data_IF_295871259847
#
_entry.id   IF_295871259847
#
_cell.length_a   1.000
_cell.length_b   1.000
_cell.length_c   1.000
_cell.angle_alpha   90.00
_cell.angle_beta   90.00
_cell.angle_gamma   90.00
#
_symmetry.space_group_name_H-M   'P 1'
#
loop_
_entity.id
_entity.type
_entity.pdbx_description
1 polymer ?
#
# COMPACT_ATOMS: atom_id res chain seq x y z
N UNK A 1 24.50 -35.71 -20.79
CA UNK A 1 24.65 -35.51 -22.08
C UNK A 1 23.37 -36.40 -22.77
N UNK A 2 22.46 -35.97 -23.15
CA UNK A 2 21.23 -35.93 -24.28
C UNK A 2 19.95 -34.96 -24.64
N UNK A 3 19.85 -34.14 -25.59
CA UNK A 3 19.08 -33.29 -25.85
C UNK A 3 18.27 -33.73 -26.57
N UNK A 4 16.60 -33.47 -25.96
CA UNK A 4 15.47 -33.22 -27.01
C UNK A 4 14.84 -32.19 -27.61
N UNK A 5 15.52 -31.45 -28.54
CA UNK A 5 14.93 -30.43 -29.39
C UNK A 5 13.55 -31.40 -30.02
N UNK A 6 12.62 -30.42 -30.42
CA UNK A 6 11.90 -29.82 -31.27
C UNK A 6 10.36 -29.69 -30.80
N UNK A 7 10.19 -28.21 -30.91
CA UNK A 7 9.37 -27.71 -31.99
C UNK A 7 7.96 -27.94 -32.59
N UNK A 8 7.72 -27.34 -32.17
CA UNK A 8 5.73 -27.12 -32.82
C UNK A 8 5.27 -25.60 -32.54
N UNK A 9 6.03 -25.15 -34.10
CA UNK A 9 4.98 -23.76 -34.33
C UNK A 9 3.88 -24.54 -35.17
N UNK A 10 2.42 -23.78 -35.35
CA UNK A 10 1.25 -23.19 -35.66
C UNK A 10 0.22 -22.68 -35.29
N UNK A 11 -0.23 -21.93 -35.47
CA UNK A 11 -0.67 -21.69 -36.40
C UNK A 11 -1.71 -20.48 -36.54
N UNK A 12 -2.15 -18.56 -37.28
CA UNK A 12 -3.12 -18.12 -36.96
C UNK A 12 -4.39 -18.81 -37.53
N UNK A 13 -5.42 -17.50 -36.84
CA UNK A 13 -6.68 -17.95 -37.86
C UNK A 13 -7.27 -16.40 -37.26
N UNK A 14 -7.26 -16.01 -37.96
CA UNK A 14 -8.59 -13.95 -37.95
C UNK A 14 -10.05 -14.56 -38.16
N UNK A 15 -11.09 -13.88 -37.72
CA UNK A 15 -12.26 -13.73 -38.03
C UNK A 15 -12.71 -12.41 -37.18
N UNK A 16 -12.37 -10.79 -37.75
CA UNK A 16 -13.42 -10.74 -38.92
C UNK A 16 -14.55 -10.51 -39.04
N UNK A 17 -15.50 -9.38 -39.02
CA UNK A 17 -16.72 -8.57 -38.79
C UNK A 17 -18.35 -9.78 -38.87
N UNK A 18 -19.21 -9.22 -37.96
CA UNK A 18 -20.68 -9.12 -38.33
C UNK A 18 -21.30 -8.62 -37.28
N UNK A 19 -21.98 -7.29 -37.42
CA UNK A 19 -23.07 -6.59 -36.77
C UNK A 19 -23.83 -5.35 -36.72
N UNK A 20 -24.12 -4.92 -38.22
CA UNK A 20 -24.67 -3.83 -38.09
C UNK A 20 -25.86 -3.64 -37.62
N UNK A 21 -26.22 -2.71 -37.01
CA UNK A 21 -27.89 -2.31 -36.58
C UNK A 21 -27.78 -0.33 -36.10
N UNK A 22 -27.99 0.41 -37.27
CA UNK A 22 -28.26 1.21 -37.36
C UNK A 22 -30.38 1.02 -37.09
N UNK A 23 -30.78 2.29 -36.37
CA UNK A 23 -31.96 3.00 -36.47
C UNK A 23 -31.58 3.96 -36.32
N UNK A 24 -31.59 5.03 -37.17
CA UNK A 24 -32.08 6.46 -37.17
C UNK A 24 -32.78 7.36 -35.80
N UNK A 25 -32.42 8.84 -35.74
CA UNK A 25 -32.86 9.19 -34.71
C UNK A 25 -34.61 9.93 -34.59
N UNK A 26 -34.87 9.77 -33.16
CA UNK A 26 -35.98 10.73 -31.95
C UNK A 26 -35.34 11.81 -31.52
N UNK A 27 -35.47 13.23 -32.47
CA UNK A 27 -35.26 14.28 -32.11
C UNK A 27 -37.02 13.89 -31.14
N UNK A 28 -36.73 14.39 -29.14
CA UNK A 28 -37.47 15.10 -28.38
C UNK A 28 -36.67 15.90 -27.84
N UNK A 29 -36.86 17.47 -28.03
CA UNK A 29 -37.26 18.23 -26.61
C UNK A 29 -36.38 17.73 -25.03
N UNK A 30 -35.01 18.07 -24.66
CA UNK A 30 -34.66 18.18 -23.29
C UNK A 30 -33.90 19.08 -23.07
N UNK A 31 -34.72 20.43 -22.53
CA UNK A 31 -34.02 21.69 -22.07
C UNK A 31 -32.53 21.50 -21.42
N UNK A 32 -31.58 21.65 -21.61
CA UNK A 32 -30.79 22.16 -20.59
C UNK A 32 -29.85 21.64 -19.39
N UNK A 33 -29.97 20.33 -19.68
CA UNK A 33 -28.98 19.26 -19.01
C UNK A 33 -27.51 19.44 -19.81
N UNK A 34 -26.59 20.63 -18.85
CA UNK A 34 -25.35 20.72 -19.12
C UNK A 34 -24.62 18.92 -18.50
N UNK A 35 -24.84 18.46 -19.94
CA UNK A 35 -23.53 17.42 -19.74
C UNK A 35 -22.03 17.54 -18.69
N UNK A 36 -21.90 17.48 -17.63
CA UNK A 36 -21.12 17.32 -17.06
C UNK A 36 -20.19 16.41 -17.84
N UNK A 37 -18.72 16.53 -18.25
CA UNK A 37 -17.68 15.67 -18.99
C UNK A 37 -17.86 14.64 -17.52
N UNK A 38 -17.72 13.79 -19.12
CA UNK A 38 -17.11 12.23 -18.14
C UNK A 38 -16.19 12.09 -17.73
N UNK A 39 -15.73 11.30 -16.30
CA UNK A 39 -14.67 11.77 -15.77
C UNK A 39 -13.35 10.98 -16.66
N UNK A 40 -12.72 11.60 -17.28
CA UNK A 40 -11.19 10.85 -17.89
C UNK A 40 -10.70 9.86 -17.33
N UNK A 41 -10.84 8.54 -17.98
CA UNK A 41 -9.78 7.33 -17.83
C UNK A 41 -8.93 7.82 -16.67
N UNK A 42 -8.30 6.90 -15.42
CA UNK A 42 -6.91 7.55 -14.87
C UNK A 42 -6.02 6.97 -16.02
N UNK A 43 -4.63 7.63 -15.78
CA UNK A 43 -3.44 7.73 -16.33
C UNK A 43 -3.02 6.33 -15.86
N UNK A 44 -1.78 5.52 -16.54
CA UNK A 44 -0.88 4.81 -16.07
C UNK A 44 -0.42 5.38 -14.10
N UNK A 45 -0.21 6.01 -14.52
CA UNK A 45 0.51 7.25 -13.64
C UNK A 45 -0.28 7.32 -12.10
N UNK A 46 -1.23 7.55 -12.78
CA UNK A 46 -2.17 8.03 -11.27
C UNK A 46 -2.55 6.50 -10.91
N UNK A 47 -2.94 5.71 -11.43
CA UNK A 47 -3.17 4.33 -10.93
C UNK A 47 -2.12 3.62 -9.81
N UNK A 48 -0.72 3.42 -10.67
CA UNK A 48 0.86 3.40 -10.41
C UNK A 48 0.53 4.10 -8.94
N UNK A 49 0.56 5.29 -8.43
CA UNK A 49 0.68 6.17 -7.37
C UNK A 49 -0.22 6.00 -6.18
N UNK A 50 -1.32 5.67 -6.87
CA UNK A 50 -2.37 4.86 -5.83
C UNK A 50 -2.28 3.54 -5.30
N UNK A 51 -1.79 2.55 -6.20
CA UNK A 51 -1.03 1.84 -5.58
C UNK A 51 0.00 1.98 -4.79
N UNK A 52 0.95 2.50 -4.97
CA UNK A 52 2.19 3.05 -3.91
C UNK A 52 1.52 3.36 -2.61
N UNK A 53 0.82 4.17 -2.72
CA UNK A 53 -0.06 4.69 -1.76
C UNK A 53 -0.83 4.13 -0.40
N UNK A 54 -1.65 2.31 -1.12
CA UNK A 54 -2.27 2.08 -0.65
C UNK A 54 -1.43 0.79 -0.10
N UNK A 55 0.25 0.81 -0.46
CA UNK A 55 0.84 -0.25 0.02
C UNK A 55 1.49 0.22 0.85
N UNK A 56 1.81 1.68 0.64
CA UNK A 56 2.65 2.36 2.02
C UNK A 56 1.54 2.58 3.05
N UNK A 57 -0.47 2.99 3.10
CA UNK A 57 -0.84 2.92 4.19
C UNK A 57 -0.79 1.61 4.92
N UNK A 58 -1.07 0.32 4.12
CA UNK A 58 -0.84 -1.02 5.00
C UNK A 58 0.28 -0.96 5.12
N UNK A 59 1.43 -0.95 5.27
CA UNK A 59 2.77 -0.76 5.93
C UNK A 59 2.59 -0.27 7.05
N UNK A 60 2.24 1.24 7.08
CA UNK A 60 2.37 2.05 7.99
C UNK A 60 1.12 1.69 9.51
N UNK A 61 0.02 0.82 9.15
CA UNK A 61 -0.88 0.55 9.85
C UNK A 61 0.26 -0.98 10.71
N UNK A 62 0.71 -1.42 9.60
CA UNK A 62 1.64 -3.09 10.69
C UNK A 62 2.55 -2.41 10.86
N UNK A 63 3.29 -1.51 10.79
CA UNK A 63 4.63 -1.36 11.53
C UNK A 63 3.82 -0.19 12.98
N UNK A 64 3.13 0.72 12.62
CA UNK A 64 2.66 1.52 14.06
C UNK A 64 2.21 0.00 15.08
N UNK A 65 1.42 -0.81 14.57
CA UNK A 65 1.25 -1.36 15.46
C UNK A 65 2.21 -2.00 16.13
N UNK A 66 3.19 -2.75 15.37
CA UNK A 66 4.62 -3.48 15.78
C UNK A 66 5.24 -2.99 16.59
N UNK A 67 5.54 -1.13 16.10
CA UNK A 67 6.67 -1.05 17.25
C UNK A 67 5.69 0.02 18.57
N UNK A 68 4.64 0.07 18.18
CA UNK A 68 3.71 0.10 19.60
C UNK A 68 3.82 -0.78 20.68
N UNK A 69 3.59 -2.44 20.47
CA UNK A 69 3.50 -3.46 21.14
C UNK A 69 4.84 -3.40 21.37
N UNK A 70 5.91 -3.13 20.97
CA UNK A 70 7.55 -3.38 21.20
C UNK A 70 7.39 -2.23 22.43
N UNK A 71 7.16 -1.22 22.22
CA UNK A 71 7.23 -0.21 23.34
C UNK A 71 6.41 -0.97 24.89
N UNK A 72 4.90 -1.10 24.55
CA UNK A 72 4.30 -1.75 25.33
C UNK A 72 4.99 -2.75 26.23
N UNK A 73 5.53 -3.90 25.49
CA UNK A 73 6.48 -4.79 25.99
C UNK A 73 7.75 -4.37 26.98
N UNK A 74 8.46 -3.64 26.21
CA UNK A 74 9.66 -3.02 26.98
C UNK A 74 9.68 -1.86 27.95
N UNK A 75 7.97 -1.67 28.17
CA UNK A 75 7.86 -0.65 29.23
C UNK A 75 7.61 -1.07 30.29
N UNK A 76 6.60 -2.44 30.37
CA UNK A 76 6.55 -3.61 30.83
C UNK A 76 7.73 -4.62 31.61
N UNK A 77 8.75 -4.62 30.89
CA UNK A 77 9.45 -5.19 31.44
C UNK A 77 10.76 -4.31 31.72
N UNK A 78 10.46 -3.26 32.03
CA UNK A 78 12.07 -2.10 32.35
C UNK A 78 11.20 -0.92 33.12
N UNK A 79 10.12 -0.68 33.53
CA UNK A 79 9.51 -0.07 34.27
C UNK A 79 8.67 -0.81 36.02
N UNK A 80 9.01 0.24 36.36
CA UNK A 80 7.89 -0.23 38.26
C UNK A 80 6.45 0.01 37.83
N UNK A 81 6.08 -0.58 38.76
CA UNK A 81 4.45 -0.90 38.67
C UNK A 81 3.43 0.44 38.78
N UNK A 82 4.75 1.62 39.79
CA UNK A 82 4.08 2.91 39.72
C UNK A 82 4.27 3.56 38.80
N UNK A 83 5.70 3.74 37.59
CA UNK A 83 5.05 4.29 36.57
C UNK A 83 4.58 3.48 35.36
N UNK A 84 4.29 2.08 35.44
CA UNK A 84 3.43 1.93 34.83
C UNK A 84 2.38 2.25 34.77
N UNK A 85 1.70 2.25 35.61
CA UNK A 85 0.49 3.17 36.33
C UNK A 85 0.15 4.56 36.04
N UNK A 86 1.34 5.55 36.18
CA UNK A 86 1.21 6.71 35.75
C UNK A 86 1.13 6.92 34.26
N UNK A 87 1.54 5.90 33.66
CA UNK A 87 2.02 5.74 31.62
C UNK A 87 0.40 5.69 31.30
N UNK A 88 -0.21 5.00 32.24
CA UNK A 88 -1.69 4.73 31.59
C UNK A 88 -1.86 3.72 30.04
N UNK A 89 -1.15 2.91 30.13
CA UNK A 89 -0.97 2.45 28.80
C UNK A 89 -2.05 1.80 28.06
N UNK A 90 -3.19 1.73 28.84
CA UNK A 90 -4.51 1.47 28.06
C UNK A 90 -4.97 2.76 27.30
N UNK A 91 -4.64 3.85 27.34
CA UNK A 91 -5.08 5.14 27.01
C UNK A 91 -3.52 5.48 25.90
N UNK A 92 -2.56 5.48 26.37
CA UNK A 92 -1.37 6.02 25.76
C UNK A 92 -0.83 4.86 24.64
N UNK A 93 -1.08 3.83 24.44
CA UNK A 93 -0.47 2.78 23.36
C UNK A 93 -1.59 3.49 22.21
N UNK A 94 -2.64 3.25 22.36
CA UNK A 94 -3.91 3.27 21.06
C UNK A 94 -3.60 4.77 20.71
N UNK A 95 -3.44 5.62 21.48
CA UNK A 95 -3.31 6.97 21.00
C UNK A 95 -1.86 7.22 19.85
N UNK A 96 -0.59 6.66 20.44
CA UNK A 96 0.46 6.53 20.07
C UNK A 96 0.23 5.89 18.36
N UNK A 97 -0.08 5.05 18.75
CA UNK A 97 -0.36 4.12 17.40
C UNK A 97 -1.33 4.87 16.27
N UNK A 98 -2.16 5.37 16.56
CA UNK A 98 -2.53 6.42 15.82
C UNK A 98 -1.69 7.28 15.24
N UNK A 99 -1.18 8.50 15.98
CA UNK A 99 -0.22 9.06 15.41
C UNK A 99 0.86 8.67 15.02
N UNK A 100 0.99 7.64 14.96
CA UNK A 100 2.08 7.10 14.40
C UNK A 100 1.78 6.96 12.73
N UNK A 101 0.50 6.00 12.81
CA UNK A 101 -0.06 5.98 11.72
C UNK A 101 -0.81 6.78 10.94
N UNK A 102 -0.70 8.24 11.32
CA UNK A 102 -1.21 9.81 10.66
C UNK A 102 0.41 10.03 10.58
N UNK A 103 1.27 9.98 10.91
CA UNK A 103 2.17 10.71 10.42
C UNK A 103 2.95 9.64 9.21
N UNK A 104 3.05 8.50 9.79
CA UNK A 104 3.50 7.70 8.73
C UNK A 104 3.12 7.92 7.16
N UNK A 105 1.47 7.68 6.96
CA UNK A 105 0.75 7.84 6.34
C UNK A 105 0.62 9.37 5.33
N UNK A 106 1.46 10.27 6.63
CA UNK A 106 1.40 11.68 5.62
C UNK A 106 2.66 11.70 5.05
N UNK A 107 3.59 10.78 5.27
CA UNK A 107 5.14 10.96 4.96
C UNK A 107 5.01 10.70 3.36
N UNK A 108 5.80 10.78 2.60
CA UNK A 108 6.02 10.77 0.95
C UNK A 108 7.29 9.77 0.70
N UNK A 109 7.02 8.49 1.10
CA UNK A 109 7.61 7.28 0.80
C UNK A 109 7.89 6.98 -0.09
N UNK A 110 9.41 6.66 -0.66
CA UNK A 110 9.60 6.24 -2.18
C UNK A 110 9.81 4.82 -2.01
N UNK A 111 9.41 4.71 -3.60
CA UNK A 111 9.10 2.80 -3.73
C UNK A 111 9.89 2.25 -3.00
N UNK A 112 11.11 2.13 -3.14
CA UNK A 112 12.20 1.39 -1.84
C UNK A 112 11.53 1.51 -0.78
N UNK A 113 11.59 2.64 0.00
CA UNK A 113 11.18 2.66 1.53
C UNK A 113 9.57 2.16 1.47
N UNK A 114 9.02 2.25 0.85
CA UNK A 114 7.63 1.17 0.50
C UNK A 114 8.33 -0.53 0.72
N UNK A 115 8.76 -0.87 -0.07
CA UNK A 115 9.41 -2.37 -0.16
C UNK A 115 10.18 -2.53 1.10
N UNK A 116 10.67 -2.01 1.53
CA UNK A 116 11.74 -1.57 2.68
C UNK A 116 10.57 -2.31 3.96
N UNK A 117 9.84 -1.16 4.32
CA UNK A 117 8.49 -1.22 5.12
C UNK A 117 7.80 -2.52 5.31
N UNK A 118 7.80 -3.19 3.82
CA UNK A 118 7.41 -4.55 3.59
C UNK A 118 7.83 -5.59 3.72
N UNK A 119 9.24 -5.76 3.76
CA UNK A 119 10.35 -6.32 4.04
C UNK A 119 10.14 -6.72 5.47
N UNK A 120 10.97 -6.05 6.29
CA UNK A 120 10.83 -5.28 8.06
C UNK A 120 9.40 -6.14 8.33
N UNK A 121 8.44 -6.14 8.15
CA UNK A 121 6.94 -6.72 8.64
C UNK A 121 6.82 -8.00 7.97
N UNK A 122 7.17 -8.62 7.11
CA UNK A 122 7.11 -9.98 6.33
C UNK A 122 7.67 -10.60 7.13
N UNK A 123 8.98 -11.01 6.43
CA UNK A 123 9.76 -11.62 6.74
C UNK A 123 11.45 -11.95 7.66
N UNK A 124 11.68 -10.41 8.43
CA UNK A 124 12.91 -10.35 8.59
C UNK A 124 13.30 -9.99 10.62
N UNK A 125 11.93 -9.36 10.66
CA UNK A 125 12.14 -8.83 12.25
C UNK A 125 10.94 -9.91 13.16
N UNK A 126 11.67 -10.89 13.94
CA UNK A 126 11.35 -11.68 14.38
C UNK A 126 10.49 -11.33 16.08
N UNK A 127 11.65 -10.16 16.49
CA UNK A 127 11.79 -9.76 17.99
C UNK A 127 11.51 -8.15 17.26
N UNK A 128 11.58 -7.30 18.34
CA UNK A 128 11.07 -5.97 18.57
C UNK A 128 12.54 -5.13 18.16
N UNK A 129 13.66 -5.92 18.76
CA UNK A 129 15.15 -5.09 18.01
C UNK A 129 15.43 -5.64 16.81
N UNK A 130 15.04 -6.21 16.22
CA UNK A 130 15.14 -6.59 14.70
C UNK A 130 14.31 -6.03 14.04
N UNK A 131 13.38 -5.38 14.40
CA UNK A 131 12.49 -4.98 13.70
C UNK A 131 12.44 -3.48 13.83
N UNK A 132 12.90 -2.60 14.90
CA UNK A 132 13.70 -1.43 14.76
C UNK A 132 15.30 -1.22 14.19
N UNK A 133 15.86 -2.41 13.76
CA UNK A 133 16.86 -2.18 13.43
C UNK A 133 16.86 -2.65 11.55
N UNK A 134 15.96 -3.20 11.45
CA UNK A 134 15.06 -3.11 10.30
C UNK A 134 15.07 -1.91 9.52
N UNK A 135 13.92 -1.16 10.27
CA UNK A 135 13.34 0.02 9.77
C UNK A 135 14.29 1.29 10.17
N UNK A 136 15.38 1.29 10.34
CA UNK A 136 16.63 1.84 10.28
C UNK A 136 17.07 2.12 8.86
N UNK A 137 17.09 1.05 7.63
CA UNK A 137 17.02 0.99 6.55
C UNK A 137 15.72 2.43 5.73
N UNK A 138 14.63 2.71 6.65
CA UNK A 138 14.07 3.54 5.61
C UNK A 138 14.32 4.76 5.61
N UNK A 139 15.31 4.88 6.58
CA UNK A 139 16.02 6.43 6.50
C UNK A 139 16.50 7.00 5.18
N UNK A 140 16.49 8.29 4.73
CA UNK A 140 16.74 8.94 3.48
C UNK A 140 18.43 8.72 3.55
N UNK A 141 18.94 7.95 2.73
CA UNK A 141 20.22 7.75 2.31
C UNK A 141 20.66 9.43 1.64
N UNK A 142 21.86 9.52 2.47
CA UNK A 142 22.37 11.00 1.67
C UNK A 142 23.31 10.63 0.53
N UNK A 143 23.33 10.94 -0.59
CA UNK A 143 23.42 11.01 -2.02
C UNK A 143 24.36 11.94 -1.90
#
# INVERSE_FOLDING_TARGET
MSPRICLFAFLALALACGGAQEPEPAELSGEGAEAKPAPKPATAEERNAAKLRAAQDVGCEGMCERTTRCAVEDARASMSAKELEELKLEDTAPRHQEECTTECKASNLSVRQVEVLHSCLREEASTCAELVTCLDQLKPQKS
#
